data_IF_119334112203
#
_entry.id   IF_119334112203
#
_cell.length_a   1.000
_cell.length_b   1.000
_cell.length_c   1.000
_cell.angle_alpha   90.00
_cell.angle_beta   90.00
_cell.angle_gamma   90.00
#
_symmetry.space_group_name_H-M   'P 1'
#
loop_
_entity.id
_entity.type
_entity.pdbx_description
1 polymer ?
#
# COMPACT_ATOMS: atom_id res chain seq x y z
N UNK A 1 12.20 6.72 15.55
CA UNK A 1 12.75 8.04 14.28
C UNK A 1 11.71 8.12 13.05
N UNK A 2 11.57 8.95 12.99
CA UNK A 2 10.95 9.95 11.75
C UNK A 2 11.70 10.70 10.50
N UNK A 3 12.16 10.58 9.69
CA UNK A 3 13.09 11.37 8.69
C UNK A 3 12.37 12.08 7.86
N UNK A 4 13.20 13.09 7.23
CA UNK A 4 12.13 14.33 6.40
C UNK A 4 11.82 13.34 5.02
N UNK A 5 11.83 12.46 4.85
CA UNK A 5 11.20 11.77 3.66
C UNK A 5 9.84 11.09 4.17
N UNK A 6 9.70 10.43 5.34
CA UNK A 6 8.31 10.64 6.30
C UNK A 6 7.69 11.63 6.81
N UNK A 7 8.39 12.83 6.83
CA UNK A 7 7.72 14.29 7.30
C UNK A 7 7.27 14.36 5.58
N UNK A 8 7.75 14.18 4.21
CA UNK A 8 6.77 15.16 2.99
C UNK A 8 6.04 13.89 2.61
N UNK A 9 5.95 12.66 2.87
CA UNK A 9 5.24 11.50 2.62
C UNK A 9 3.85 11.75 3.46
N UNK A 10 3.95 11.66 4.69
CA UNK A 10 2.69 12.07 5.46
C UNK A 10 2.34 12.97 6.18
N UNK A 11 2.85 14.34 6.14
CA UNK A 11 2.61 15.18 6.13
C UNK A 11 3.01 15.85 7.96
N UNK A 12 3.35 14.75 8.89
CA UNK A 12 3.85 14.73 10.27
C UNK A 12 5.19 15.43 10.59
N UNK A 13 5.40 16.35 11.06
CA UNK A 13 6.87 16.69 11.34
C UNK A 13 7.47 15.47 12.68
N UNK A 14 8.74 15.47 12.67
CA UNK A 14 9.38 14.62 13.25
C UNK A 14 8.74 14.92 14.96
N UNK A 15 8.46 15.98 15.29
CA UNK A 15 8.72 16.74 16.50
C UNK A 15 6.84 16.07 16.93
N UNK A 16 5.59 15.85 15.68
CA UNK A 16 4.73 15.63 16.27
C UNK A 16 4.19 14.28 16.17
N UNK A 17 5.04 13.35 15.13
CA UNK A 17 5.40 11.99 14.94
C UNK A 17 5.83 11.16 16.14
N UNK A 18 7.18 11.49 16.49
CA UNK A 18 7.83 11.14 17.61
C UNK A 18 7.71 10.86 18.70
N UNK A 19 7.46 9.46 19.55
CA UNK A 19 6.54 8.97 20.85
C UNK A 19 4.98 8.43 20.40
N UNK A 20 4.46 9.30 19.31
CA UNK A 20 2.95 8.77 19.34
C UNK A 20 2.55 7.29 18.75
N UNK A 21 1.46 6.79 18.44
CA UNK A 21 1.31 5.68 18.09
C UNK A 21 1.18 5.95 16.58
N UNK A 22 1.57 4.50 15.90
CA UNK A 22 1.30 4.67 14.16
C UNK A 22 -0.09 4.73 13.63
N UNK A 23 -1.18 4.29 14.86
CA UNK A 23 -2.35 5.03 14.41
C UNK A 23 -2.34 6.21 13.91
N UNK A 24 -1.36 7.13 13.73
CA UNK A 24 -1.50 8.22 13.16
C UNK A 24 -1.54 8.17 11.71
N UNK A 25 -0.72 7.10 10.99
CA UNK A 25 -0.81 7.15 9.53
C UNK A 25 -1.34 5.63 9.14
N UNK A 26 -2.30 5.05 9.83
CA UNK A 26 -2.93 3.90 9.78
C UNK A 26 -4.54 4.27 9.90
N UNK A 27 -5.23 3.64 8.68
CA UNK A 27 -6.51 3.67 8.70
C UNK A 27 -7.50 3.07 9.39
N UNK A 28 -8.34 4.19 10.43
CA UNK A 28 -9.04 3.25 11.76
C UNK A 28 -9.66 1.94 10.86
N UNK A 29 -9.80 1.52 10.43
CA UNK A 29 -10.71 0.50 10.03
C UNK A 29 -9.61 -0.96 9.50
N UNK A 30 -8.12 -0.08 9.93
CA UNK A 30 -7.10 -1.46 9.68
C UNK A 30 -6.34 -1.71 11.13
N UNK A 31 -6.22 -0.90 12.18
CA UNK A 31 -5.32 -0.43 13.24
C UNK A 31 -5.47 -1.95 14.10
N UNK A 32 -6.37 -1.94 14.36
CA UNK A 32 -6.59 -4.09 14.95
C UNK A 32 -6.26 -4.84 13.92
N UNK A 33 -6.09 -5.25 12.87
CA UNK A 33 -5.00 -5.79 11.85
C UNK A 33 -4.05 -5.56 12.09
N UNK A 34 -3.56 -4.26 12.19
CA UNK A 34 -2.14 -3.99 12.08
C UNK A 34 -1.47 -4.03 13.35
N UNK A 35 -1.98 -4.20 14.83
CA UNK A 35 -1.45 -4.12 15.70
C UNK A 35 -0.95 -5.38 15.95
N UNK A 36 -2.45 -6.54 15.52
CA UNK A 36 -2.11 -7.86 15.70
C UNK A 36 -0.97 -8.45 15.19
N UNK A 37 -0.93 -7.66 13.40
CA UNK A 37 0.67 -8.58 12.91
C UNK A 37 1.78 -8.24 13.25
N UNK A 38 1.70 -6.83 13.73
CA UNK A 38 2.87 -6.06 15.06
C UNK A 38 3.33 -6.94 16.07
N UNK A 39 2.70 -7.44 17.24
CA UNK A 39 2.55 -8.19 17.97
C UNK A 39 3.17 -9.54 17.55
N UNK A 40 2.68 -10.59 16.57
CA UNK A 40 2.93 -11.55 16.34
C UNK A 40 4.21 -11.28 15.63
N UNK A 41 4.91 -9.89 14.96
CA UNK A 41 6.29 -10.07 14.42
C UNK A 41 7.06 -10.27 15.60
N UNK A 42 6.72 -8.94 16.89
CA UNK A 42 7.36 -8.84 17.92
C UNK A 42 7.76 -10.19 18.83
N UNK A 43 6.91 -11.34 18.78
CA UNK A 43 6.73 -12.68 18.90
C UNK A 43 7.86 -13.50 18.38
N UNK A 44 7.24 -13.91 17.07
CA UNK A 44 8.21 -14.78 16.23
C UNK A 44 9.66 -14.00 15.52
N UNK A 45 9.79 -12.82 15.47
CA UNK A 45 10.69 -12.51 15.26
C UNK A 45 10.36 -12.60 13.42
N UNK A 46 9.63 -12.91 13.39
CA UNK A 46 9.15 -13.05 11.42
C UNK A 46 8.21 -12.45 10.83
N UNK A 47 8.73 -11.80 9.69
CA UNK A 47 7.55 -11.28 8.84
C UNK A 47 7.23 -11.98 8.42
N UNK A 48 5.92 -11.77 7.71
CA UNK A 48 4.80 -12.35 6.90
C UNK A 48 5.52 -11.92 5.74
N UNK A 49 5.97 -10.66 5.48
CA UNK A 49 6.48 -9.93 4.31
C UNK A 49 7.71 -10.07 3.87
N UNK A 50 8.47 -11.12 4.50
CA UNK A 50 9.71 -11.32 4.20
C UNK A 50 10.20 -11.90 2.72
N UNK A 51 9.49 -12.12 1.96
CA UNK A 51 9.45 -13.17 0.99
C UNK A 51 8.63 -12.45 -0.27
N UNK A 52 9.37 -11.05 -0.90
CA UNK A 52 9.16 -10.54 -2.41
C UNK A 52 7.68 -10.31 -2.74
N UNK A 53 6.87 -10.90 -1.63
CA UNK A 53 5.25 -10.43 -2.01
C UNK A 53 5.21 -9.03 -1.60
N UNK A 54 5.48 -8.08 -2.72
CA UNK A 54 4.71 -6.42 -2.24
C UNK A 54 3.41 -6.40 -2.26
N UNK A 55 3.03 -6.52 -0.89
CA UNK A 55 1.54 -6.04 -0.48
C UNK A 55 1.45 -4.40 -0.46
N UNK A 56 1.03 -3.92 -1.06
CA UNK A 56 0.19 -2.62 -0.99
C UNK A 56 -0.81 -2.11 0.33
N UNK A 57 -0.42 -1.56 1.06
CA UNK A 57 -1.31 -1.40 1.88
C UNK A 57 -2.10 -0.17 2.45
N UNK A 58 -2.84 0.36 2.32
CA UNK A 58 -3.65 1.77 2.43
C UNK A 58 -3.22 2.52 3.86
N UNK A 59 -2.17 3.58 3.57
CA UNK A 59 -1.98 4.40 4.34
C UNK A 59 -2.63 6.14 4.69
N UNK A 60 -2.82 6.94 5.52
CA UNK A 60 -3.16 7.94 6.04
C UNK A 60 -2.45 9.47 5.78
N UNK A 61 -2.18 10.81 5.36
CA UNK A 61 -1.38 11.48 5.56
C UNK A 61 -2.36 12.69 6.80
N UNK A 62 -1.68 13.47 7.23
CA UNK A 62 -2.26 14.26 8.06
C UNK A 62 -3.33 14.99 7.93
N UNK A 63 -3.76 15.51 6.56
CA UNK A 63 -5.10 16.06 5.65
C UNK A 63 -5.66 14.88 5.88
N UNK A 64 -5.71 13.68 5.93
CA UNK A 64 -6.50 12.44 6.06
C UNK A 64 -6.67 11.92 4.81
N UNK A 65 -5.68 12.89 3.41
CA UNK A 65 -5.60 11.79 2.12
C UNK A 65 -4.78 10.64 2.03
N UNK A 66 -5.68 9.69 1.62
CA UNK A 66 -5.44 7.86 1.34
C UNK A 66 -4.20 7.96 0.48
N UNK A 67 -3.25 7.22 1.16
CA UNK A 67 -1.91 6.69 0.33
C UNK A 67 -1.62 5.28 0.00
N UNK A 68 -1.39 4.88 -0.87
CA UNK A 68 -0.48 3.30 -1.00
C UNK A 68 0.75 3.13 -0.76
N UNK A 69 0.90 2.36 0.19
CA UNK A 69 2.12 2.17 0.91
C UNK A 69 2.53 0.72 0.46
N UNK A 70 3.88 0.55 0.20
CA UNK A 70 4.66 -1.13 0.16
C UNK A 70 5.85 -0.79 1.21
N UNK A 71 5.64 -1.51 1.83
CA UNK A 71 6.54 -1.38 3.02
C UNK A 71 7.74 -2.92 3.08
N UNK A 72 8.96 -2.94 4.09
CA UNK A 72 9.63 -3.85 4.59
C UNK A 72 9.55 -3.18 6.17
N UNK A 73 9.73 -4.59 6.92
CA UNK A 73 9.74 -4.17 8.10
C UNK A 73 11.68 -4.77 8.40
N UNK A 74 12.36 -4.28 9.04
CA UNK A 74 13.60 -4.96 9.22
C UNK A 74 14.09 -4.98 11.14
N UNK A 75 14.07 -6.31 11.73
CA UNK A 75 14.70 -6.01 12.60
C UNK A 75 15.74 -5.31 13.18
N UNK A 76 15.72 -4.85 14.36
CA UNK A 76 16.86 -3.92 14.79
C UNK A 76 17.37 -4.49 15.64
N UNK A 77 18.51 -5.06 15.88
CA UNK A 77 19.27 -6.00 16.96
C UNK A 77 20.35 -5.11 17.58
N UNK A 78 21.02 -5.44 18.94
CA UNK A 78 21.86 -4.44 19.26
C UNK A 78 23.07 -5.53 19.06
N UNK A 79 24.43 -5.48 19.39
CA UNK A 79 25.52 -6.15 19.13
C UNK A 79 25.33 -7.37 19.48
N UNK A 80 24.86 -7.54 20.94
CA UNK A 80 24.52 -9.33 21.75
C UNK A 80 23.47 -9.89 21.01
N UNK A 81 23.01 -9.59 19.74
CA UNK A 81 22.15 -10.03 18.90
C UNK A 81 20.49 -9.80 19.85
N UNK A 82 20.53 -9.33 20.87
CA UNK A 82 19.38 -9.17 21.31
C UNK A 82 18.32 -8.12 20.57
N UNK A 83 16.49 -8.44 20.29
CA UNK A 83 16.21 -7.34 19.61
C UNK A 83 16.19 -6.04 20.50
N UNK A 84 15.91 -5.00 19.44
CA UNK A 84 15.77 -3.54 20.22
C UNK A 84 14.75 -2.92 19.75
N UNK A 85 14.18 -3.35 18.60
CA UNK A 85 12.82 -3.06 17.95
C UNK A 85 12.41 -3.09 16.26
N UNK A 86 11.80 -2.16 15.77
CA UNK A 86 11.92 -2.46 14.21
C UNK A 86 11.75 -1.02 13.68
N UNK A 87 12.45 -1.21 12.56
CA UNK A 87 12.68 -0.06 11.56
C UNK A 87 11.33 -1.07 10.26
N UNK A 88 10.69 0.29 9.79
CA UNK A 88 10.05 0.53 8.36
C UNK A 88 10.51 1.23 7.63
N UNK A 89 10.97 0.60 6.01
CA UNK A 89 11.23 1.21 5.01
C UNK A 89 9.47 1.23 4.59
N UNK A 90 9.55 2.33 3.63
CA UNK A 90 8.12 2.38 3.12
C UNK A 90 8.19 3.56 1.78
N UNK A 91 7.51 2.99 0.66
CA UNK A 91 7.46 3.44 -0.23
C UNK A 91 5.70 4.15 -1.12
N UNK A 92 5.39 5.11 -0.95
CA UNK A 92 4.45 5.44 -1.42
C UNK A 92 4.18 5.08 -3.22
N UNK A 93 3.03 4.31 -3.28
CA UNK A 93 2.84 3.84 -4.77
C UNK A 93 1.12 4.44 -5.59
N UNK A 94 1.33 5.39 -4.48
CA UNK A 94 -0.31 5.91 -5.05
C UNK A 94 -0.46 6.17 -6.56
N UNK A 95 0.21 6.75 -6.86
CA UNK A 95 0.44 7.33 -8.59
C UNK A 95 0.47 6.16 -9.47
N UNK A 96 1.78 4.97 -9.13
CA UNK A 96 1.67 4.02 -9.68
C UNK A 96 0.19 2.98 -9.74
N UNK A 97 -0.62 2.85 -8.75
CA UNK A 97 -1.64 2.28 -8.51
C UNK A 97 -3.08 2.86 -9.48
N UNK A 98 -2.93 4.51 -8.88
CA UNK A 98 -3.84 5.32 -9.87
C UNK A 98 -3.58 4.67 -11.36
N UNK A 99 -2.71 4.92 -11.68
CA UNK A 99 -2.28 4.88 -13.40
C UNK A 99 -2.86 3.54 -13.52
N UNK A 100 -2.18 2.23 -13.09
CA UNK A 100 -2.81 0.99 -13.39
C UNK A 100 -3.97 0.67 -13.13
N UNK A 101 -4.80 1.24 -12.46
CA UNK A 101 -6.44 1.31 -12.23
C UNK A 101 -6.67 1.93 -13.22
N UNK A 102 -6.32 3.21 -13.97
CA UNK A 102 -6.93 4.16 -15.22
C UNK A 102 -7.02 3.70 -16.19
N UNK A 103 -5.78 2.60 -16.77
CA UNK A 103 -5.57 1.52 -17.34
C UNK A 103 -6.41 0.33 -17.59
N UNK A 104 -6.61 -0.37 -16.70
CA UNK A 104 -8.20 -1.09 -16.26
C UNK A 104 -8.96 -0.15 -16.67
N UNK A 105 -9.57 0.25 -15.75
CA UNK A 105 -11.07 0.93 -16.46
C UNK A 105 -11.03 1.28 -18.05
N UNK A 106 -9.71 1.41 -18.72
CA UNK A 106 -10.24 2.26 -20.55
C UNK A 106 -9.99 0.69 -21.25
N UNK A 107 -8.88 -0.51 -20.35
CA UNK A 107 -9.01 -1.58 -21.09
C UNK A 107 -10.55 -2.24 -20.98
N UNK A 108 -11.61 -2.38 -19.51
CA UNK A 108 -12.26 -2.54 -20.10
C UNK A 108 -13.22 -2.47 -20.50
N UNK A 109 -13.45 -0.72 -20.67
CA UNK A 109 -14.34 -0.07 -21.20
C UNK A 109 -14.25 -0.55 -22.54
N UNK A 110 -13.04 -0.80 -23.38
CA UNK A 110 -13.05 -1.03 -24.77
C UNK A 110 -12.98 -2.14 -25.16
N UNK A 111 -13.05 -3.24 -24.27
CA UNK A 111 -13.36 -4.40 -24.26
C UNK A 111 -14.97 -4.28 -24.01
N UNK A 112 -15.83 -3.75 -23.88
CA UNK A 112 -17.55 -4.01 -23.52
C UNK A 112 -17.84 -2.95 -24.86
N UNK A 113 -17.09 -2.23 -25.70
CA UNK A 113 -17.31 -1.82 -26.65
C UNK A 113 -17.21 -2.51 -27.76
N UNK A 114 -16.26 -2.98 -28.19
CA UNK A 114 -16.13 -4.16 -29.08
C UNK A 114 -16.74 -5.56 -29.05
N UNK A 115 -17.20 -5.94 -28.00
CA UNK A 115 -18.44 -6.66 -28.09
C UNK A 115 -19.87 -6.41 -28.30
N UNK A 116 -20.08 -4.92 -28.15
CA UNK A 116 -21.27 -4.61 -28.33
C UNK A 116 -21.46 -4.10 -29.95
N UNK A 117 -20.68 -4.10 -30.61
CA UNK A 117 -20.44 -4.15 -32.38
C UNK A 117 -21.70 -4.49 -32.87
N UNK A 118 -22.55 -4.48 -33.62
CA UNK A 118 -23.52 -5.02 -33.84
C UNK A 118 -23.09 -6.21 -35.23
N UNK A 119 -23.02 -7.54 -35.55
CA UNK A 119 -22.63 -8.44 -36.27
C UNK A 119 -23.03 -7.74 -37.41
N UNK A 120 -21.81 -7.60 -38.41
CA UNK A 120 -21.73 -7.06 -39.61
C UNK A 120 -23.09 -7.96 -40.63
N UNK A 121 -24.05 -7.53 -40.67
CA UNK A 121 -25.09 -7.86 -41.88
C UNK A 121 -24.46 -8.40 -43.09
N UNK A 122 -24.77 -9.66 -43.45
CA UNK A 122 -24.07 -10.22 -44.53
C UNK A 122 -25.37 -9.56 -45.69
N UNK A 123 -25.16 -9.20 -46.77
CA UNK A 123 -26.02 -9.00 -48.08
C UNK A 123 -26.75 -10.56 -48.32
N UNK A 124 -27.78 -10.21 -48.03
CA UNK A 124 -28.58 -11.68 -48.72
C UNK A 124 -28.69 -11.01 -50.48
N UNK A 125 -27.93 -11.98 -50.84
CA UNK A 125 -27.87 -12.00 -52.49
C UNK A 125 -29.17 -12.50 -52.74
N UNK A 126 -30.11 -11.75 -53.75
CA UNK A 126 -30.91 -12.31 -54.34
C UNK A 126 -31.29 -13.12 -55.30
N UNK A 127 -31.80 -14.16 -55.18
CA UNK A 127 -32.06 -15.77 -56.67
C UNK A 127 -33.15 -16.14 -55.69
#
# INVERSE_FOLDING_TARGET
FWNPGAERMFGFSATEAVGQSLDLIIPPQLRDRHWQGYRDVMKSGQSRYGQGDVLAVPGMRKDGTRISLEFTIVPLRAADGRWTGLGAVLRDVTARFEELRALREKVSAAAQTVAAAPGNERPKKAF
#
